data_IF_848337465303
#
_entry.id   IF_848337465303
#
_cell.length_a   1.000
_cell.length_b   1.000
_cell.length_c   1.000
_cell.angle_alpha   90.00
_cell.angle_beta   90.00
_cell.angle_gamma   90.00
#
_symmetry.space_group_name_H-M   'P 1'
#
loop_
_entity.id
_entity.type
_entity.pdbx_description
1 polymer ?
#
# COMPACT_ATOMS: atom_id res chain seq x y z
N UNK A 1 -6.29 5.67 8.49
CA UNK A 1 -5.88 6.33 7.38
C UNK A 1 -4.81 7.09 6.99
N UNK A 2 -4.79 6.64 5.39
CA UNK A 2 -3.62 6.33 4.75
C UNK A 2 -3.71 7.07 3.42
N UNK A 3 -2.83 8.57 3.74
CA UNK A 3 -2.94 9.65 2.76
C UNK A 3 -1.57 9.42 1.75
N UNK A 4 -1.47 10.25 0.63
CA UNK A 4 -0.81 10.67 -0.24
C UNK A 4 -0.32 11.77 -0.70
N UNK A 5 0.54 12.37 -1.20
CA UNK A 5 0.55 13.87 -1.97
C UNK A 5 0.89 14.61 -0.73
N UNK A 6 0.90 14.32 0.94
CA UNK A 6 0.80 15.34 1.65
C UNK A 6 2.08 16.00 1.71
N UNK A 7 2.35 16.83 1.24
CA UNK A 7 3.55 18.45 1.64
C UNK A 7 3.93 18.06 2.88
N UNK A 8 5.40 17.49 2.77
CA UNK A 8 6.03 17.92 4.46
C UNK A 8 6.01 19.04 5.21
N UNK A 9 5.81 20.27 4.74
CA UNK A 9 5.78 21.31 5.59
C UNK A 9 4.38 21.13 5.81
N UNK A 10 3.39 20.89 5.42
CA UNK A 10 2.04 20.96 5.70
C UNK A 10 1.48 19.94 7.08
N UNK A 11 2.17 18.42 6.67
CA UNK A 11 2.48 17.93 7.35
C UNK A 11 3.00 17.80 8.35
N UNK A 12 4.13 18.71 9.09
CA UNK A 12 4.88 19.27 10.23
C UNK A 12 4.24 20.24 11.09
N UNK A 13 3.61 20.89 10.05
CA UNK A 13 3.51 22.63 10.94
C UNK A 13 1.80 22.49 11.42
N UNK A 14 0.89 21.61 10.47
CA UNK A 14 -0.64 21.36 10.63
C UNK A 14 -1.10 20.05 10.95
N UNK A 15 -0.73 19.00 9.68
CA UNK A 15 -1.27 17.29 10.48
C UNK A 15 -1.52 16.93 11.40
N UNK A 16 0.08 16.97 11.89
CA UNK A 16 0.50 15.97 12.87
C UNK A 16 0.14 16.59 14.40
N UNK A 17 0.08 18.05 14.40
CA UNK A 17 -0.56 18.44 15.56
C UNK A 17 -1.77 18.17 15.75
N UNK A 18 -2.42 18.76 14.54
CA UNK A 18 -4.28 18.57 14.52
C UNK A 18 -4.29 17.81 14.79
N UNK A 19 -4.05 16.43 14.19
CA UNK A 19 -4.36 14.72 14.61
C UNK A 19 -4.08 14.30 16.20
N UNK A 20 -3.06 14.91 16.31
CA UNK A 20 -2.76 14.29 17.62
C UNK A 20 -3.41 15.05 18.68
N UNK A 21 -4.16 16.04 18.69
CA UNK A 21 -4.96 16.77 19.25
C UNK A 21 -6.62 15.91 19.35
N UNK A 22 -6.80 15.37 18.26
CA UNK A 22 -7.80 14.66 18.12
C UNK A 22 -7.53 12.95 18.45
N UNK A 23 -6.29 12.51 19.27
CA UNK A 23 -5.93 11.63 20.22
C UNK A 23 -5.72 10.72 18.60
N UNK A 24 -5.12 11.22 17.54
CA UNK A 24 -4.64 9.99 16.25
C UNK A 24 -2.80 10.30 16.60
N UNK A 25 -2.46 9.17 16.75
CA UNK A 25 -0.81 8.86 16.28
C UNK A 25 -0.99 9.16 14.47
N UNK A 26 0.67 9.24 14.31
CA UNK A 26 0.51 9.57 13.01
C UNK A 26 2.52 9.16 12.54
N UNK A 27 2.69 8.50 11.06
CA UNK A 27 3.80 8.55 10.69
C UNK A 27 4.02 9.13 8.84
N UNK A 28 4.72 9.67 8.91
CA UNK A 28 4.90 9.58 7.71
C UNK A 28 6.79 9.65 6.89
N UNK A 29 6.49 9.49 5.79
CA UNK A 29 7.89 9.72 4.93
C UNK A 29 7.74 10.39 3.36
N UNK A 30 8.58 10.96 3.86
CA UNK A 30 8.79 11.81 2.41
C UNK A 30 9.67 11.27 1.09
N UNK A 31 8.80 11.69 -0.26
CA UNK A 31 9.55 11.31 -1.30
C UNK A 31 11.28 11.92 -1.04
N UNK A 32 11.88 10.99 -1.93
CA UNK A 32 13.70 12.41 -2.03
C UNK A 32 13.41 12.98 -3.17
N UNK A 33 13.94 13.60 -2.86
CA UNK A 33 14.15 14.53 -3.93
C UNK A 33 14.60 14.65 -5.33
N UNK A 34 14.24 14.24 -6.51
CA UNK A 34 14.45 14.04 -7.84
C UNK A 34 15.52 15.06 -7.98
N UNK A 35 16.57 14.70 -8.84
CA UNK A 35 18.22 15.57 -9.85
C UNK A 35 16.96 17.12 -10.52
N UNK A 36 15.66 17.06 -10.75
CA UNK A 36 14.85 18.46 -11.79
C UNK A 36 14.44 18.89 -10.25
N UNK A 37 14.45 18.54 -8.88
CA UNK A 37 14.00 19.66 -7.66
C UNK A 37 14.75 20.91 -7.29
N UNK A 38 13.88 21.92 -7.96
CA UNK A 38 14.54 23.02 -7.50
C UNK A 38 13.80 24.17 -6.70
N UNK A 39 12.90 23.65 -5.79
CA UNK A 39 12.21 24.15 -4.64
C UNK A 39 12.50 23.23 -3.46
N UNK A 40 12.48 23.78 -1.78
CA UNK A 40 12.57 23.87 -0.81
C UNK A 40 11.86 21.95 -0.69
N UNK A 41 12.88 21.31 0.13
CA UNK A 41 12.97 20.18 0.47
C UNK A 41 11.21 19.96 1.49
N UNK A 42 11.34 21.24 1.89
CA UNK A 42 10.19 20.85 2.91
C UNK A 42 8.69 21.41 1.98
N UNK A 43 8.60 21.69 0.70
CA UNK A 43 7.42 21.05 -0.38
C UNK A 43 7.74 19.93 -0.85
N UNK A 44 8.35 19.28 -0.19
CA UNK A 44 8.02 17.84 -1.44
C UNK A 44 6.98 16.94 -0.48
N UNK A 45 6.41 16.20 -1.26
CA UNK A 45 5.41 14.96 -0.92
C UNK A 45 6.07 14.25 -0.01
N UNK A 46 4.86 13.52 0.27
CA UNK A 46 5.11 11.81 0.89
C UNK A 46 3.59 11.05 1.29
N UNK A 47 3.74 10.10 1.96
CA UNK A 47 2.80 9.39 1.95
C UNK A 47 3.25 9.44 3.91
N UNK A 48 1.55 9.20 4.38
CA UNK A 48 0.92 8.80 5.84
C UNK A 48 0.39 8.10 6.42
N UNK A 49 0.50 7.73 7.19
CA UNK A 49 -0.46 6.59 8.14
C UNK A 49 -0.98 7.42 8.97
N UNK A 50 -2.23 7.89 9.58
CA UNK A 50 -2.76 8.13 11.01
C UNK A 50 -3.78 7.39 11.18
N UNK A 51 -3.38 6.81 12.75
CA UNK A 51 -4.36 5.80 13.40
C UNK A 51 -5.06 6.15 14.76
N UNK A 52 -6.14 5.80 14.83
CA UNK A 52 -6.88 6.32 16.05
C UNK A 52 -6.13 5.57 17.19
N UNK A 53 -5.26 6.13 18.07
CA UNK A 53 -5.13 5.90 19.96
C UNK A 53 -6.12 4.96 20.50
N UNK A 54 -7.42 5.24 20.37
CA UNK A 54 -8.06 4.76 21.65
C UNK A 54 -8.40 3.10 20.27
N UNK A 55 -8.21 3.19 19.23
CA UNK A 55 -8.78 1.76 18.85
C UNK A 55 -7.73 0.79 18.58
N UNK A 56 -6.43 1.61 17.69
CA UNK A 56 -5.25 0.75 17.51
C UNK A 56 -4.04 1.12 18.35
N UNK A 57 -3.03 0.15 18.73
CA UNK A 57 -1.37 1.16 19.36
C UNK A 57 -0.55 0.59 18.05
N UNK A 58 0.30 1.26 18.17
CA UNK A 58 1.26 1.40 16.92
C UNK A 58 2.04 0.39 17.97
N UNK A 59 3.09 -0.88 16.78
CA UNK A 59 3.44 -1.45 17.69
C UNK A 59 4.90 -1.71 17.01
N UNK A 60 5.30 -1.22 15.49
CA UNK A 60 6.12 -0.56 14.88
C UNK A 60 5.89 -0.18 13.46
N UNK A 61 6.88 0.83 13.07
CA UNK A 61 6.66 0.96 11.47
C UNK A 61 7.88 0.71 10.77
N UNK A 62 7.99 0.82 9.55
CA UNK A 62 9.36 1.06 8.57
C UNK A 62 8.90 2.21 7.78
N UNK A 63 10.16 2.92 7.29
CA UNK A 63 10.23 3.87 5.87
C UNK A 63 10.72 3.22 5.22
N UNK A 64 9.96 3.13 3.47
CA UNK A 64 10.70 2.54 2.60
C UNK A 64 11.16 3.48 1.18
N UNK A 65 12.28 3.76 1.14
CA UNK A 65 12.53 4.15 -0.27
C UNK A 65 12.82 3.05 -1.15
N UNK A 66 12.29 3.11 -2.25
CA UNK A 66 12.16 1.67 -3.12
C UNK A 66 13.21 2.01 -4.28
N UNK A 67 13.76 2.95 -3.96
CA UNK A 67 15.19 3.44 -4.91
C UNK A 67 16.15 2.31 -3.85
N UNK A 68 16.32 2.02 -2.57
CA UNK A 68 17.09 1.56 -1.84
C UNK A 68 17.35 -0.09 -2.11
N UNK A 69 16.41 -0.76 -2.82
CA UNK A 69 16.17 -2.45 -3.23
C UNK A 69 17.06 -2.20 -4.33
N UNK A 70 15.90 -1.58 -5.70
CA UNK A 70 16.43 -1.92 -6.59
C UNK A 70 17.90 -1.61 -7.11
N UNK A 71 18.49 -0.72 -6.27
CA UNK A 71 19.85 -0.29 -5.84
C UNK A 71 20.69 -1.69 -5.27
N UNK A 72 20.29 -2.34 -4.92
CA UNK A 72 21.45 -3.44 -4.47
C UNK A 72 20.99 -4.47 -5.04
N UNK A 73 22.33 -4.83 -5.28
CA UNK A 73 23.23 -5.61 -6.38
C UNK A 73 22.61 -7.39 -6.08
N UNK A 74 22.47 -7.34 -4.65
CA UNK A 74 21.97 -8.88 -4.54
C UNK A 74 20.58 -8.67 -4.75
N UNK A 75 19.57 -8.42 -4.67
CA UNK A 75 18.43 -8.33 -5.40
C UNK A 75 18.27 -8.02 -6.57
N UNK A 76 18.88 -7.25 -7.42
CA UNK A 76 18.10 -6.94 -9.03
C UNK A 76 20.05 -6.47 -9.65
N UNK A 77 19.91 -7.19 -10.73
CA UNK A 77 20.68 -6.63 -11.84
C UNK A 77 20.86 -5.35 -12.00
N UNK A 78 22.15 -4.83 -12.02
CA UNK A 78 22.34 -3.53 -12.60
C UNK A 78 22.11 -3.19 -14.01
N UNK A 79 21.19 -3.35 -14.75
CA UNK A 79 21.33 -3.41 -15.93
C UNK A 79 20.58 -1.86 -16.38
N UNK A 80 20.92 -1.37 -17.76
CA UNK A 80 20.97 -0.22 -17.99
C UNK A 80 19.23 0.22 -17.59
N UNK A 81 18.16 -0.79 -18.22
CA UNK A 81 16.58 -0.26 -17.88
C UNK A 81 16.45 -0.50 -16.28
N UNK A 82 17.03 -1.24 -15.58
CA UNK A 82 16.67 -1.03 -13.94
C UNK A 82 17.25 -0.09 -13.36
N UNK A 83 18.16 0.49 -13.95
CA UNK A 83 19.17 2.15 -13.40
C UNK A 83 18.16 2.95 -13.96
N UNK A 84 17.88 3.36 -15.40
CA UNK A 84 16.92 4.38 -15.68
C UNK A 84 15.23 4.05 -15.44
N UNK A 85 14.60 3.16 -15.24
CA UNK A 85 13.57 2.24 -14.86
C UNK A 85 12.85 2.57 -13.43
N UNK A 86 13.86 1.78 -12.87
CA UNK A 86 13.51 1.91 -11.41
C UNK A 86 14.19 2.17 -10.36
N UNK A 87 15.53 2.46 -10.16
CA UNK A 87 16.51 3.29 -9.23
C UNK A 87 16.41 4.47 -9.11
N UNK A 88 15.69 5.17 -10.49
CA UNK A 88 15.58 7.01 -10.77
C UNK A 88 14.80 7.28 -10.24
N UNK A 89 13.83 6.60 -9.48
CA UNK A 89 12.43 6.81 -8.68
C UNK A 89 12.28 7.44 -7.44
N UNK A 90 11.37 7.90 -7.21
CA UNK A 90 11.58 8.50 -5.98
C UNK A 90 10.08 8.20 -5.26
N UNK A 91 9.75 6.98 -5.89
CA UNK A 91 8.99 6.31 -4.78
C UNK A 91 9.45 5.78 -3.20
N UNK A 92 8.06 6.11 -1.89
CA UNK A 92 8.12 5.58 -0.77
C UNK A 92 7.02 5.00 -0.60
N UNK A 93 7.23 3.78 0.43
CA UNK A 93 6.32 3.62 1.11
C UNK A 93 6.00 3.95 2.45
N UNK A 94 5.24 2.92 3.59
CA UNK A 94 5.20 2.96 4.54
C UNK A 94 4.38 1.78 5.21
N UNK A 95 5.34 1.20 6.19
CA UNK A 95 4.18 -0.27 6.85
C UNK A 95 4.34 0.05 7.92
N UNK A 96 3.18 -0.23 9.28
CA UNK A 96 2.94 -0.24 10.15
C UNK A 96 2.41 -1.15 10.62
N UNK A 97 2.72 -1.69 11.69
CA UNK A 97 2.39 -3.14 12.63
C UNK A 97 1.47 -2.30 13.74
N UNK A 98 -0.05 -2.58 13.31
CA UNK A 98 -0.93 -2.16 14.37
C UNK A 98 -1.44 -3.46 15.43
N UNK A 99 -1.71 -3.37 16.42
CA UNK A 99 -2.57 -4.17 17.21
C UNK A 99 -3.83 -3.10 17.52
N UNK A 100 -4.78 -4.23 17.12
CA UNK A 100 -6.33 -3.37 17.38
C UNK A 100 -6.83 -4.00 18.73
N UNK A 101 -6.63 -2.87 19.77
CA UNK A 101 -7.18 -3.20 21.30
C UNK A 101 -8.03 -3.83 21.78
N UNK A 102 -8.98 -3.75 21.04
CA UNK A 102 -9.94 -4.90 21.96
C UNK A 102 -10.09 -6.03 21.48
N UNK A 103 -9.38 -6.84 20.44
CA UNK A 103 -9.30 -8.01 19.83
C UNK A 103 -8.07 -8.23 20.15
N UNK A 104 -6.52 -7.82 20.18
CA UNK A 104 -5.53 -7.66 20.25
C UNK A 104 -5.02 -8.49 18.87
N UNK A 105 -5.74 -8.24 17.98
CA UNK A 105 -5.26 -8.80 16.43
C UNK A 105 -4.17 -7.89 16.23
N UNK A 106 -3.42 -8.17 15.18
CA UNK A 106 -2.09 -7.73 14.76
C UNK A 106 -2.44 -7.20 13.17
N UNK A 107 -2.04 -6.00 12.94
CA UNK A 107 -2.96 -5.61 11.65
C UNK A 107 -1.13 -5.00 11.02
N UNK A 108 -1.11 -5.67 9.25
CA UNK A 108 0.24 -4.39 8.95
C UNK A 108 -0.55 -4.10 7.96
N UNK A 109 -0.29 -2.80 7.65
CA UNK A 109 -1.15 -1.41 7.38
C UNK A 109 0.03 -0.91 6.34
N UNK A 110 0.36 -1.21 4.97
CA UNK A 110 1.34 -0.38 4.47
C UNK A 110 0.68 0.78 3.38
N UNK A 111 1.34 1.79 2.93
CA UNK A 111 0.41 3.19 2.36
C UNK A 111 1.48 3.58 1.04
N UNK A 112 1.37 3.44 -0.20
CA UNK A 112 2.09 3.87 -1.10
C UNK A 112 1.67 4.80 -2.14
N UNK A 113 2.27 5.59 -2.79
CA UNK A 113 2.04 6.21 -3.69
C UNK A 113 3.15 5.42 -5.08
N UNK A 114 2.69 4.81 -5.85
CA UNK A 114 3.27 4.40 -6.95
C UNK A 114 3.42 5.52 -8.16
N UNK A 115 4.57 5.20 -8.84
CA UNK A 115 4.76 5.89 -10.30
C UNK A 115 3.30 6.39 -11.09
N UNK A 116 3.58 7.60 -11.71
CA UNK A 116 2.36 8.02 -12.03
C UNK A 116 2.33 7.76 -13.71
N UNK A 117 3.53 7.61 -14.43
CA UNK A 117 3.59 7.45 -15.77
C UNK A 117 2.61 6.04 -16.45
N UNK A 118 1.40 6.35 -16.72
CA UNK A 118 0.55 5.11 -17.84
C UNK A 118 1.56 4.40 -18.80
N UNK A 119 2.73 4.81 -19.39
CA UNK A 119 3.68 4.85 -19.81
C UNK A 119 4.95 3.57 -19.30
N UNK A 120 4.45 3.23 -17.88
CA UNK A 120 5.50 2.79 -17.20
C UNK A 120 4.62 1.75 -15.96
N UNK A 121 4.47 1.20 -16.44
CA UNK A 121 3.33 -0.21 -16.00
C UNK A 121 3.82 -1.15 -15.54
N UNK A 122 5.54 -1.41 -16.16
CA UNK A 122 6.36 -2.27 -15.40
C UNK A 122 7.01 -1.69 -14.24
N UNK A 123 6.94 -0.74 -14.21
CA UNK A 123 7.93 0.32 -12.99
C UNK A 123 6.72 -0.02 -11.80
N UNK A 124 5.83 0.27 -12.23
CA UNK A 124 4.24 0.13 -11.28
C UNK A 124 4.33 -1.42 -10.59
N UNK A 125 4.57 -2.26 -11.32
CA UNK A 125 4.97 -3.65 -11.48
C UNK A 125 5.91 -4.03 -10.17
N UNK A 126 7.20 -3.45 -10.57
CA UNK A 126 8.16 -3.70 -9.62
C UNK A 126 7.90 -3.07 -8.04
N UNK A 127 7.71 -1.82 -8.45
CA UNK A 127 7.25 -1.38 -6.93
C UNK A 127 6.45 -1.87 -6.31
N UNK A 128 5.21 -2.54 -6.89
CA UNK A 128 4.10 -3.16 -6.08
C UNK A 128 4.60 -4.61 -5.51
N UNK A 129 5.52 -5.56 -6.53
CA UNK A 129 6.59 -6.41 -5.79
C UNK A 129 7.34 -6.41 -4.88
N UNK A 130 8.23 -5.10 -4.79
CA UNK A 130 9.01 -4.72 -3.48
C UNK A 130 8.14 -4.10 -2.52
N UNK A 131 6.85 -4.01 -2.97
CA UNK A 131 5.87 -3.41 -1.11
C UNK A 131 5.27 -4.62 -1.12
N UNK A 132 5.36 -5.56 -1.31
CA UNK A 132 4.99 -7.21 -0.71
C UNK A 132 5.75 -7.76 -0.25
N UNK A 133 7.48 -7.58 -0.79
CA UNK A 133 8.32 -8.33 -0.14
C UNK A 133 8.81 -7.79 1.02
N UNK A 134 8.58 -6.01 1.02
CA UNK A 134 8.81 -5.73 2.49
C UNK A 134 7.59 -5.71 3.87
N UNK A 135 6.43 -6.31 3.10
CA UNK A 135 5.30 -6.51 4.07
C UNK A 135 5.49 -7.74 4.27
N UNK A 136 6.15 -8.40 4.06
CA UNK A 136 6.67 -10.08 3.94
C UNK A 136 7.88 -9.57 5.17
N UNK A 137 8.56 -9.43 4.66
CA UNK A 137 9.55 -9.42 5.83
C UNK A 137 9.52 -8.27 7.02
N UNK A 138 8.30 -7.51 7.56
CA UNK A 138 7.39 -6.78 8.52
C UNK A 138 6.97 -8.22 9.11
N UNK A 139 6.06 -9.28 8.43
CA UNK A 139 5.43 -10.43 8.94
C UNK A 139 6.52 -11.34 9.56
N UNK A 140 7.52 -11.49 9.03
CA UNK A 140 8.49 -12.50 9.64
C UNK A 140 9.31 -11.59 10.61
N UNK A 141 10.14 -10.45 10.73
CA UNK A 141 9.81 -9.66 11.67
C UNK A 141 9.31 -9.43 13.01
N UNK A 142 8.30 -9.49 12.97
CA UNK A 142 6.85 -9.68 13.85
C UNK A 142 6.79 -11.08 14.71
N UNK A 143 6.78 -11.60 13.76
CA UNK A 143 6.46 -13.76 14.43
C UNK A 143 8.02 -14.09 14.47
N UNK A 144 9.05 -13.45 14.51
CA UNK A 144 10.36 -13.76 14.91
C UNK A 144 10.86 -15.33 14.71
N UNK A 145 9.89 -15.35 12.98
CA UNK A 145 10.67 -16.76 12.25
C UNK A 145 11.18 -16.51 10.96
N UNK A 146 12.28 -17.29 10.98
CA UNK A 146 13.32 -16.92 9.83
C UNK A 146 13.82 -17.76 9.18
N UNK A 147 12.39 -18.54 9.19
CA UNK A 147 12.25 -19.76 7.82
C UNK A 147 11.09 -19.13 7.18
N UNK A 148 11.37 -18.89 5.40
CA UNK A 148 10.47 -18.86 4.71
C UNK A 148 9.19 -19.71 4.63
N UNK A 149 9.08 -21.11 4.72
CA UNK A 149 8.37 -22.13 5.59
C UNK A 149 7.40 -22.13 6.81
N UNK A 150 8.09 -21.40 7.84
CA UNK A 150 7.35 -21.53 9.06
C UNK A 150 6.04 -19.64 8.63
N UNK A 151 6.18 -18.85 8.30
CA UNK A 151 5.82 -17.63 7.61
C UNK A 151 5.09 -18.22 6.79
N UNK A 152 5.06 -19.00 5.63
CA UNK A 152 4.13 -19.13 4.92
C UNK A 152 2.99 -20.37 5.43
N UNK A 153 2.82 -21.15 6.05
CA UNK A 153 2.35 -21.98 6.90
C UNK A 153 1.68 -21.17 7.88
N UNK A 154 2.55 -19.59 8.67
CA UNK A 154 1.77 -18.54 9.13
C UNK A 154 0.40 -17.77 8.52
N UNK A 155 0.82 -17.55 7.21
CA UNK A 155 0.39 -16.82 6.38
C UNK A 155 -0.95 -17.87 5.31
N UNK A 156 -0.86 -18.76 5.41
CA UNK A 156 -2.30 -19.81 4.73
C UNK A 156 -2.92 -20.29 6.04
N UNK A 157 -2.60 -20.00 7.29
CA UNK A 157 -3.43 -20.49 8.44
C UNK A 157 -4.69 -20.09 8.51
N UNK A 158 -6.05 -20.65 9.01
CA UNK A 158 -7.18 -20.07 9.37
C UNK A 158 -6.99 -19.04 10.11
N UNK A 159 -5.55 -18.75 11.01
CA UNK A 159 -5.89 -17.51 11.54
C UNK A 159 -4.96 -16.54 11.09
N UNK A 160 -4.70 -16.29 10.03
CA UNK A 160 -3.44 -16.00 8.69
C UNK A 160 -3.21 -14.34 9.40
N UNK A 161 -2.25 -13.78 8.80
CA UNK A 161 -1.71 -12.49 8.79
C UNK A 161 -2.87 -11.69 8.49
N UNK A 162 -3.41 -10.78 8.96
CA UNK A 162 -3.94 -9.53 8.72
C UNK A 162 -3.18 -8.29 7.93
N UNK A 163 -3.24 -7.84 6.65
CA UNK A 163 -2.62 -7.08 5.69
C UNK A 163 -3.73 -6.02 5.01
N UNK A 164 -3.28 -5.28 5.30
CA UNK A 164 -4.12 -4.26 4.48
C UNK A 164 -2.93 -3.16 3.71
N UNK A 165 -3.25 -3.27 2.00
CA UNK A 165 -2.68 -2.38 1.41
C UNK A 165 -3.18 -1.51 0.53
N UNK A 166 -3.15 -0.25 1.18
CA UNK A 166 -3.76 1.18 0.86
C UNK A 166 -3.05 2.13 -0.49
N UNK A 167 -2.97 2.89 -1.10
CA UNK A 167 -2.44 4.10 -2.00
C UNK A 167 -3.13 3.86 -3.10
N UNK A 168 -2.38 5.18 -3.87
CA UNK A 168 -2.68 5.26 -5.37
C UNK A 168 -1.53 4.54 -5.82
N UNK A 169 -2.49 3.34 -6.24
CA UNK A 169 -1.33 2.52 -7.60
C UNK A 169 -1.36 3.10 -8.94
N UNK A 170 -1.84 4.05 -9.69
CA UNK A 170 -1.58 5.00 -10.31
C UNK A 170 -2.12 3.32 -11.49
N UNK A 171 -3.04 2.89 -11.75
CA UNK A 171 -2.81 1.34 -11.95
C UNK A 171 -4.28 1.20 -12.05
N UNK A 172 -4.86 0.98 -13.20
CA UNK A 172 -6.26 0.33 -13.55
C UNK A 172 -6.71 -1.09 -13.19
N UNK A 173 -7.84 -1.66 -13.19
CA UNK A 173 -8.21 -2.44 -12.39
C UNK A 173 -8.21 -3.68 -13.41
N UNK A 174 -7.65 -3.41 -14.12
CA UNK A 174 -6.79 -4.45 -15.87
C UNK A 174 -5.59 -4.50 -15.82
N UNK A 175 -4.71 -4.06 -15.27
CA UNK A 175 -3.66 -3.48 -15.38
C UNK A 175 -2.64 -5.10 -14.22
N UNK A 176 -1.38 -5.02 -14.69
CA UNK A 176 -0.23 -5.84 -14.47
C UNK A 176 0.15 -5.95 -12.79
N UNK A 177 -0.39 -4.72 -12.06
CA UNK A 177 -0.17 -4.34 -10.73
C UNK A 177 -1.63 -5.06 -9.92
N UNK A 178 -2.98 -4.92 -11.06
CA UNK A 178 -3.86 -5.87 -10.46
C UNK A 178 -3.81 -7.08 -10.49
N UNK A 179 -3.70 -7.39 -11.54
CA UNK A 179 -3.55 -9.27 -11.73
C UNK A 179 -2.43 -9.61 -10.89
N UNK A 180 -1.37 -9.15 -10.64
CA UNK A 180 -0.23 -9.76 -10.14
C UNK A 180 -0.97 -9.64 -7.89
N UNK A 181 -1.87 -8.71 -7.66
CA UNK A 181 -2.21 -9.11 -6.31
C UNK A 181 -3.35 -9.70 -6.44
N UNK A 182 -4.09 -9.38 -7.43
CA UNK A 182 -5.37 -10.57 -7.44
C UNK A 182 -4.74 -12.20 -7.79
N UNK A 183 -4.49 -12.43 -7.84
CA UNK A 183 -3.73 -13.74 -8.63
C UNK A 183 -2.97 -14.53 -7.77
N UNK A 184 -2.21 -13.67 -6.55
CA UNK A 184 -0.56 -14.11 -5.97
C UNK A 184 0.52 -13.93 -7.15
N UNK A 185 0.24 -13.85 -8.47
CA UNK A 185 1.65 -14.01 -9.26
C UNK A 185 1.43 -13.14 -10.13
N UNK A 186 2.43 -13.10 -10.79
CA UNK A 186 1.99 -12.95 -12.73
C UNK A 186 2.91 -13.11 -13.23
N UNK A 187 3.09 -14.21 -14.74
CA UNK A 187 4.38 -14.20 -15.67
C UNK A 187 4.11 -13.17 -16.53
N UNK A 188 5.90 -12.75 -16.16
CA UNK A 188 5.86 -11.56 -17.26
C UNK A 188 6.80 -11.96 -18.32
N UNK A 189 6.69 -12.80 -18.75
CA UNK A 189 7.32 -13.29 -19.95
C UNK A 189 5.89 -13.15 -20.98
N UNK A 190 4.47 -13.50 -20.54
CA UNK A 190 3.74 -12.93 -21.07
C UNK A 190 3.12 -11.54 -21.67
N UNK A 191 4.18 -10.70 -20.49
CA UNK A 191 3.61 -9.14 -20.42
C UNK A 191 4.33 -8.25 -21.75
N UNK A 192 4.07 -7.48 -22.66
CA UNK A 192 4.67 -6.72 -23.50
C UNK A 192 5.32 -6.14 -22.83
N UNK A 193 5.58 -5.06 -22.04
CA UNK A 193 6.24 -4.14 -21.61
C UNK A 193 7.61 -4.82 -20.95
N UNK A 194 7.30 -6.02 -20.07
CA UNK A 194 8.43 -6.44 -19.47
C UNK A 194 9.27 -6.99 -20.34
N UNK A 195 8.64 -7.44 -21.99
CA UNK A 195 9.46 -8.48 -22.85
C UNK A 195 10.48 -7.15 -23.33
N UNK A 196 10.14 -5.71 -23.51
CA UNK A 196 10.91 -4.59 -24.10
C UNK A 196 12.15 -3.94 -22.71
N UNK A 197 12.24 -4.51 -22.11
CA UNK A 197 13.12 -4.02 -20.82
C UNK A 197 13.91 -5.28 -20.21
N UNK A 198 15.10 -4.50 -20.10
CA UNK A 198 16.13 -5.61 -19.48
C UNK A 198 16.15 -5.52 -17.83
N UNK A 199 15.77 -6.40 -17.10
CA UNK A 199 15.62 -6.01 -15.86
C UNK A 199 16.71 -7.38 -15.10
N UNK A 200 17.08 -8.05 -15.78
CA UNK A 200 18.28 -8.56 -15.74
C UNK A 200 17.74 -10.32 -15.16
N UNK A 201 18.42 -11.40 -15.30
CA UNK A 201 17.87 -12.47 -14.60
C UNK A 201 17.37 -12.93 -13.27
N UNK A 202 17.73 -12.00 -12.29
CA UNK A 202 17.52 -11.88 -10.76
C UNK A 202 15.91 -11.77 -11.17
N UNK A 203 15.18 -11.43 -12.10
CA UNK A 203 13.90 -11.33 -12.30
C UNK A 203 13.70 -12.83 -12.79
N UNK A 204 12.75 -13.20 -11.94
CA UNK A 204 12.44 -14.71 -12.35
C UNK A 204 11.46 -14.60 -13.97
N UNK A 205 10.74 -15.22 -14.81
CA UNK A 205 9.91 -15.51 -15.73
C UNK A 205 8.18 -15.06 -14.78
N UNK A 206 8.94 -15.75 -13.94
CA UNK A 206 6.93 -15.06 -12.96
C UNK A 206 7.39 -14.59 -11.28
N UNK A 207 6.53 -13.58 -11.12
CA UNK A 207 6.70 -12.61 -9.83
C UNK A 207 5.60 -13.53 -9.19
N UNK A 208 6.27 -13.88 -7.97
CA UNK A 208 5.19 -14.73 -7.00
C UNK A 208 5.24 -13.42 -5.97
N UNK A 209 3.82 -13.71 -5.08
CA UNK A 209 3.50 -12.59 -4.61
C UNK A 209 3.67 -13.58 -2.54
N UNK A 210 3.97 -13.73 -1.95
CA UNK A 210 4.48 -14.53 -0.82
C UNK A 210 3.42 -14.32 0.22
N UNK A 211 2.81 -13.63 -0.02
CA UNK A 211 1.40 -13.07 0.72
C UNK A 211 0.85 -13.65 -0.03
N UNK A 212 0.44 -14.33 -0.66
CA UNK A 212 -0.61 -14.63 -1.26
C UNK A 212 -1.80 -13.77 -2.44
N UNK A 213 -2.74 -14.16 -2.51
CA UNK A 213 -3.56 -13.11 -3.36
C UNK A 213 -4.67 -11.91 -2.02
N UNK A 214 -4.86 -11.35 -2.81
CA UNK A 214 -5.41 -9.44 -2.78
C UNK A 214 -6.55 -9.60 -2.88
N UNK A 215 -7.83 -9.36 -2.20
CA UNK A 215 -9.08 -9.39 -2.79
C UNK A 215 -9.33 -7.80 -2.52
N UNK A 216 -10.16 -6.68 -3.30
CA UNK A 216 -10.31 -4.88 -2.79
C UNK A 216 -11.86 -5.30 -2.44
N UNK A 217 -12.09 -4.65 -1.32
CA UNK A 217 -13.72 -4.25 -0.90
C UNK A 217 -14.21 -3.48 -1.93
N UNK A 218 -13.93 -2.91 -3.14
CA UNK A 218 -14.74 -2.32 -4.03
C UNK A 218 -14.92 -3.57 -5.26
N UNK A 219 -14.01 -4.06 -5.00
CA UNK A 219 -13.58 -5.60 -6.82
C UNK A 219 -15.35 -5.96 -7.52
N UNK A 220 -16.46 -6.03 -6.63
CA UNK A 220 -17.40 -6.53 -7.45
C UNK A 220 -18.17 -4.96 -8.03
N UNK A 221 -17.98 -4.43 -7.55
CA UNK A 221 -18.43 -2.55 -8.29
C UNK A 221 -17.53 -2.47 -9.09
N UNK A 222 -16.24 -2.29 -9.31
CA UNK A 222 -15.19 -2.87 -10.53
C UNK A 222 -15.64 -3.01 -11.55
N UNK A 223 -16.29 -4.65 -11.49
CA UNK A 223 -16.28 -5.49 -12.10
C UNK A 223 -17.36 -5.35 -12.90
N UNK A 224 -18.88 -4.69 -12.01
CA UNK A 224 -19.75 -4.72 -12.66
C UNK A 224 -19.95 -3.40 -13.21
N UNK A 225 -18.60 -2.31 -13.29
CA UNK A 225 -18.16 -1.09 -13.65
C UNK A 225 -19.73 0.06 -12.91
N UNK A 226 -19.91 -0.32 -11.76
CA UNK A 226 -21.12 1.22 -11.02
C UNK A 226 -19.77 1.56 -9.68
N UNK A 227 -18.92 1.22 -9.64
CA UNK A 227 -17.40 2.26 -9.06
C UNK A 227 -16.81 2.29 -10.25
N UNK A 228 -16.49 3.67 -10.93
CA UNK A 228 -16.05 3.91 -12.16
C UNK A 228 -14.68 5.01 -12.05
N UNK A 229 -14.60 5.55 -10.57
CA UNK A 229 -13.42 6.94 -10.64
C UNK A 229 -13.29 6.48 -9.09
N UNK A 230 -11.67 6.74 -8.87
CA UNK A 230 -11.33 7.20 -7.69
C UNK A 230 -10.50 8.59 -7.97
N UNK A 231 -9.93 9.01 -8.99
CA UNK A 231 -9.61 9.90 -9.63
C UNK A 231 -10.38 10.69 -10.79
N UNK A 232 -10.79 11.65 -10.95
CA UNK A 232 -11.75 12.42 -11.21
C UNK A 232 -11.08 14.09 -12.05
N UNK A 233 -10.57 13.98 -12.99
CA UNK A 233 -9.54 15.25 -13.79
C UNK A 233 -10.86 15.16 -15.16
N UNK A 234 -10.71 16.42 -16.01
CA UNK A 234 -11.31 16.70 -16.85
C UNK A 234 -10.84 15.52 -17.74
N UNK A 235 -9.95 14.95 -17.92
CA UNK A 235 -9.45 14.18 -19.40
C UNK A 235 -9.30 12.21 -18.82
N UNK A 236 -9.21 12.58 -17.39
CA UNK A 236 -9.09 11.00 -16.56
C UNK A 236 -9.82 11.15 -15.52
N UNK A 237 -10.51 10.10 -15.82
CA UNK A 237 -11.64 9.21 -14.60
C UNK A 237 -11.59 7.80 -14.88
N UNK A 238 -10.98 7.78 -13.78
CA UNK A 238 -10.49 5.98 -13.43
C UNK A 238 -10.50 5.40 -12.36
N UNK A 239 -10.38 4.44 -11.74
CA UNK A 239 -10.25 3.43 -10.84
C UNK A 239 -8.34 3.48 -10.64
N UNK A 240 -7.75 3.95 -10.01
CA UNK A 240 -6.16 4.04 -9.72
C UNK A 240 -6.18 4.20 -7.89
N UNK A 241 -7.02 4.40 -7.18
CA UNK A 241 -6.68 4.29 -5.81
C UNK A 241 -6.93 2.90 -5.25
N UNK A 242 -6.98 2.17 -4.33
CA UNK A 242 -6.97 0.65 -3.96
C UNK A 242 -7.11 1.00 -2.94
N UNK A 243 -7.70 -0.28 -1.92
CA UNK A 243 -7.46 -0.58 -0.79
C UNK A 243 -7.56 -2.47 -0.88
N UNK A 244 -6.90 -2.76 -0.55
CA UNK A 244 -6.35 -5.02 -0.69
C UNK A 244 -6.25 -5.06 0.63
N UNK A 245 -6.99 -6.34 1.07
CA UNK A 245 -7.04 -7.10 1.42
C UNK A 245 -6.45 -8.32 1.72
N UNK A 246 -5.74 -8.93 2.58
CA UNK A 246 -5.08 -10.42 1.60
C UNK A 246 -6.36 -11.21 2.19
N UNK A 247 -6.41 -12.31 0.84
CA UNK A 247 -7.65 -13.11 0.92
C UNK A 247 -7.62 -14.35 2.54
N UNK A 248 -6.69 -14.67 2.80
CA UNK A 248 -6.47 -15.33 3.94
C UNK A 248 -6.88 -15.19 4.95
N UNK A 249 -6.93 -13.58 5.14
CA UNK A 249 -7.41 -13.12 6.96
C UNK A 249 -9.06 -13.60 6.41
N UNK A 250 -9.59 -14.08 7.63
CA UNK A 250 -10.54 -14.46 7.93
C UNK A 250 -11.64 -13.65 8.87
N UNK A 251 -10.25 -12.52 9.77
CA UNK A 251 -10.55 -11.91 11.15
C UNK A 251 -10.80 -10.46 10.82
N UNK A 252 -10.60 -10.07 9.24
CA UNK A 252 -11.08 -8.90 8.95
C UNK A 252 -12.12 -8.91 7.45
N UNK A 253 -13.54 -8.71 8.45
CA UNK A 253 -14.31 -8.68 7.29
C UNK A 253 -14.94 -7.59 7.01
N UNK A 254 -14.86 -7.36 5.97
CA UNK A 254 -15.92 -6.11 5.11
C UNK A 254 -16.79 -6.40 5.39
N UNK A 255 -17.67 -4.84 6.00
CA UNK A 255 -18.97 -4.64 6.54
C UNK A 255 -19.92 -3.72 5.58
N UNK A 256 -18.71 -2.34 5.60
CA UNK A 256 -19.59 -1.46 4.38
C UNK A 256 -18.45 -0.97 3.85
N UNK A 257 -18.62 -0.20 2.43
CA UNK A 257 -17.75 0.76 1.87
C UNK A 257 -18.45 2.04 1.41
N UNK A 258 -17.68 2.62 1.14
CA UNK A 258 -18.67 4.51 0.74
C UNK A 258 -18.74 4.32 -0.51
N UNK A 259 -19.79 4.45 -1.03
CA UNK A 259 -20.00 4.49 -3.08
C UNK A 259 -19.80 5.66 -3.84
N UNK A 260 -19.41 5.22 -4.80
CA UNK A 260 -19.09 6.24 -5.55
C UNK A 260 -20.05 7.68 -5.82
N UNK A 261 -19.67 8.96 -6.03
CA UNK A 261 -20.53 10.10 -5.70
C UNK A 261 -21.16 10.07 -6.70
N UNK A 262 -22.28 9.85 -7.19
CA UNK A 262 -23.81 9.65 -8.21
C UNK A 262 -23.11 10.76 -9.14
N UNK A 263 -23.53 10.59 -10.61
CA UNK A 263 -23.66 11.31 -11.60
C UNK A 263 -24.49 12.40 -11.37
N UNK A 264 -25.60 12.84 -10.20
CA UNK A 264 -25.68 13.67 -9.74
C UNK A 264 -25.80 15.19 -9.14
N UNK A 265 -24.68 14.42 -7.74
CA UNK A 265 -23.71 14.33 -7.27
C UNK A 265 -22.53 14.90 -7.54
N UNK A 266 -22.04 14.76 -9.50
CA UNK A 266 -20.91 15.03 -9.68
C UNK A 266 -21.18 17.29 -9.87
N UNK A 267 -19.75 18.27 -9.59
CA UNK A 267 -20.17 19.37 -9.99
C UNK A 267 -20.57 19.71 -10.90
N UNK A 268 -21.08 20.74 -11.55
CA UNK A 268 -20.92 21.65 -12.41
C UNK A 268 -19.46 21.68 -13.37
N UNK A 269 -18.46 21.36 -12.71
CA UNK A 269 -17.20 21.77 -12.67
C UNK A 269 -17.17 19.88 -13.75
N UNK A 270 -15.80 20.43 -15.17
CA UNK A 270 -15.38 19.14 -15.79
C UNK A 270 -14.76 17.97 -14.54
N UNK A 271 -13.93 18.59 -13.55
CA UNK A 271 -13.41 17.96 -13.10
C UNK A 271 -12.92 18.47 -11.39
N UNK A 272 -12.05 17.57 -10.92
CA UNK A 272 -11.47 18.05 -9.81
C UNK A 272 -10.20 18.38 -9.64
N UNK A 273 -9.31 19.78 -8.92
CA UNK A 273 -10.02 19.99 -7.76
C UNK A 273 -10.84 21.42 -7.99
N UNK A 274 -12.13 21.42 -7.49
CA UNK A 274 -13.08 22.73 -7.72
C UNK A 274 -13.31 23.34 -6.19
N UNK A 275 -14.13 24.35 -6.39
CA UNK A 275 -14.88 24.88 -5.35
C UNK A 275 -14.84 23.90 -4.14
N UNK A 276 -15.66 22.81 -4.77
CA UNK A 276 -16.93 21.75 -3.55
C UNK A 276 -16.01 20.67 -3.47
N UNK A 277 -14.43 20.38 -4.09
CA UNK A 277 -13.75 19.11 -3.69
C UNK A 277 -12.49 19.59 -3.66
N UNK A 278 -11.63 19.40 -2.66
CA UNK A 278 -10.30 19.89 -2.75
C UNK A 278 -8.58 19.37 -3.32
N UNK A 279 -9.58 18.19 -3.91
CA UNK A 279 -8.14 17.34 -4.29
C UNK A 279 -9.13 16.53 -5.85
N UNK A 280 -8.35 16.55 -6.53
CA UNK A 280 -8.55 15.52 -7.88
C UNK A 280 -9.10 13.75 -7.48
N UNK A 281 -8.75 13.51 -6.74
CA UNK A 281 -9.01 12.17 -5.82
C UNK A 281 -9.92 12.33 -5.30
N UNK A 282 -11.08 11.33 -5.07
CA UNK A 282 -12.16 10.98 -3.90
C UNK A 282 -11.50 9.98 -3.02
N UNK A 283 -12.09 10.34 -2.05
CA UNK A 283 -11.46 9.06 -0.45
C UNK A 283 -12.30 8.28 -0.95
N UNK A 284 -11.04 7.01 -0.60
CA UNK A 284 -11.98 5.65 -0.71
C UNK A 284 -12.25 4.82 0.43
N UNK A 285 -13.29 4.54 1.37
CA UNK A 285 -13.62 4.22 3.15
C UNK A 285 -14.70 3.30 2.68
N UNK A 286 -13.75 2.24 3.64
CA UNK A 286 -14.08 1.08 4.07
C UNK A 286 -14.28 1.05 5.72
N UNK A 287 -15.36 -0.11 5.92
CA UNK A 287 -15.22 -0.39 7.36
C UNK A 287 -14.88 -1.55 7.39
N UNK A 288 -14.69 -2.65 8.73
CA UNK A 288 -14.49 -3.98 8.73
C UNK A 288 -14.62 -3.76 10.21
N UNK A 289 -15.04 -5.36 10.39
CA UNK A 289 -15.22 -6.08 11.62
C UNK A 289 -14.20 -6.92 12.04
N UNK A 290 -13.71 -6.39 12.93
CA UNK A 290 -12.12 -7.47 13.50
C UNK A 290 -12.49 -8.63 14.58
N UNK A 291 -12.59 -9.85 14.15
CA UNK A 291 -12.72 -10.63 14.94
C UNK A 291 -11.79 -11.29 16.07
N UNK A 292 -11.36 -11.58 17.33
CA UNK A 292 -10.61 -11.95 17.92
C UNK A 292 -10.82 -13.94 17.58
N UNK A 293 -9.53 -14.33 16.90
CA UNK A 293 -9.46 -15.46 18.16
C UNK A 293 -9.99 -16.27 19.03
N UNK A 294 -11.13 -17.52 19.01
CA UNK A 294 -11.84 -18.04 19.72
C UNK A 294 -10.84 -19.21 20.44
N UNK A 295 -9.47 -19.49 19.88
CA UNK A 295 -9.02 -20.35 19.80
C UNK A 295 -7.52 -20.83 21.17
N UNK A 296 -7.45 -19.00 20.75
CA UNK A 296 -6.40 -18.59 21.98
C UNK A 296 -7.22 -17.96 23.67
N UNK A 297 -7.78 -19.47 24.13
CA UNK A 297 -8.22 -19.14 25.25
C UNK A 297 -7.30 -19.71 26.17
N UNK A 298 -6.14 -19.04 26.70
CA UNK A 298 -4.93 -19.15 27.86
C UNK A 298 -3.64 -19.32 26.90
N UNK A 299 -3.20 -18.78 25.97
CA UNK A 299 -1.92 -19.02 25.50
C UNK A 299 -1.62 -17.44 26.11
N UNK A 300 -0.02 -17.42 26.98
CA UNK A 300 0.28 -16.74 27.79
C UNK A 300 1.23 -15.62 26.84
N UNK A 301 0.73 -14.89 27.73
CA UNK A 301 1.55 -13.44 27.45
C UNK A 301 3.23 -13.91 27.69
N UNK A 302 4.00 -13.67 25.94
CA UNK A 302 5.48 -13.73 26.28
C UNK A 302 5.33 -12.12 26.35
N UNK A 303 5.79 -11.73 27.82
CA UNK A 303 6.25 -10.34 28.41
C UNK A 303 7.77 -10.06 27.11
N UNK A 304 7.56 -9.02 26.92
CA UNK A 304 8.64 -8.02 26.37
C UNK A 304 10.41 -7.99 27.01
N UNK A 305 10.94 -8.82 27.45
CA UNK A 305 12.17 -8.50 27.55
C UNK A 305 12.88 -8.00 27.14
N UNK A 306 13.18 -6.73 27.36
CA UNK A 306 14.45 -5.89 26.99
C UNK A 306 15.80 -6.32 27.79
N UNK A 307 16.57 -6.76 27.02
CA UNK A 307 17.83 -6.98 27.27
C UNK A 307 18.90 -5.95 27.06
N UNK A 308 18.88 -4.95 28.47
CA UNK A 308 20.62 -4.29 27.95
C UNK A 308 21.91 -4.24 27.09
#
# INVERSE_FOLDING_TARGET
MCFQEMEYKIYVDYWAKFMEEKNFGSIFERKLAPTYWDRNLTMMDGVSIFYNKEKVKLLNYERIEFTSFFQNPKFFEQTKDTRQRLVSRNTVALVAVLEHIETHEVLFVANTHLYWSPRHEDVKLMQTYELTELVWKAVQRYYHQCCDKDIQEQMESSDGVNIILAGDFNSAPDSMVSRYLVNGNIDITKEKQMQVYDYGSTVGPELLDRLGRFNSPYKDLYDKGTFTRTAYLPRFKRVIDYIWLNEHSKRLKVTKILDELGDQDLPKYLGFPNPDYPSDHLPIVTQFEVTKDESTGDAGHVAYRSSL
#
